data_IF_015258797474
#
_entry.id   IF_015258797474
#
_cell.length_a   1.000
_cell.length_b   1.000
_cell.length_c   1.000
_cell.angle_alpha   90.00
_cell.angle_beta   90.00
_cell.angle_gamma   90.00
#
_symmetry.space_group_name_H-M   'P 1'
#
loop_
_entity.id
_entity.type
_entity.pdbx_description
1 polymer ?
#
# COMPACT_ATOMS: atom_id res chain seq x y z
N UNK A 1 -2.15 7.79 -3.94
CA UNK A 1 -1.25 6.80 -2.84
C UNK A 1 -1.04 7.40 -1.54
N UNK A 2 -0.83 8.09 -0.73
CA UNK A 2 -1.05 8.38 0.40
C UNK A 2 -2.44 8.10 0.93
N UNK A 3 -3.92 7.97 0.60
CA UNK A 3 -4.96 7.47 1.12
C UNK A 3 -5.17 5.95 0.50
N UNK A 4 -4.00 5.18 -0.32
CA UNK A 4 -4.16 3.79 -0.50
C UNK A 4 -3.80 3.52 0.80
N UNK A 5 -2.81 4.18 1.58
CA UNK A 5 -2.30 3.46 2.75
C UNK A 5 -3.05 3.64 3.59
N UNK A 6 -3.35 4.91 3.91
CA UNK A 6 -4.75 4.71 4.87
C UNK A 6 -5.80 4.06 5.03
N UNK A 7 -6.62 3.79 3.46
CA UNK A 7 -7.22 2.62 2.96
C UNK A 7 -6.70 1.22 3.20
N UNK A 8 -5.43 0.93 3.12
CA UNK A 8 -4.67 -0.37 3.85
C UNK A 8 -4.47 -0.76 4.96
N UNK A 9 -4.09 0.32 5.61
CA UNK A 9 -4.24 0.35 7.86
C UNK A 9 -5.96 0.08 8.03
N UNK A 10 -6.76 0.81 7.06
CA UNK A 10 -8.38 0.44 7.72
C UNK A 10 -8.77 -0.37 7.70
N UNK A 11 -8.37 -1.15 6.29
CA UNK A 11 -8.84 -2.71 6.24
C UNK A 11 -8.18 -4.05 7.13
N UNK A 12 -6.54 -3.65 7.55
CA UNK A 12 -6.12 -4.50 8.29
C UNK A 12 -6.42 -4.56 9.76
N UNK A 13 -7.29 -2.93 10.01
CA UNK A 13 -7.28 -2.93 11.67
C UNK A 13 -8.56 -3.65 11.84
N UNK A 14 -9.26 -4.11 10.63
CA UNK A 14 -10.90 -4.82 10.84
C UNK A 14 -10.42 -6.07 10.46
N UNK A 15 -11.42 -7.23 11.30
CA UNK A 15 -12.02 -8.51 11.03
C UNK A 15 -13.51 -8.43 10.36
N UNK A 16 -14.35 -7.82 10.31
CA UNK A 16 -15.48 -7.33 9.80
C UNK A 16 -15.44 -7.20 8.31
N UNK A 17 -16.16 -8.18 7.83
CA UNK A 17 -16.07 -7.96 5.79
C UNK A 17 -16.79 -6.78 5.30
N UNK A 18 -18.18 -6.21 6.22
CA UNK A 18 -19.10 -4.83 6.16
C UNK A 18 -17.92 -3.42 5.83
N UNK A 19 -17.43 -3.46 7.01
CA UNK A 19 -16.42 -2.32 7.20
C UNK A 19 -15.69 -2.28 6.53
N UNK A 20 -14.71 -3.35 5.96
CA UNK A 20 -14.14 -3.52 4.54
C UNK A 20 -14.53 -2.84 3.64
N UNK A 21 -15.30 -3.67 3.43
CA UNK A 21 -16.38 -3.46 2.39
C UNK A 21 -16.62 -1.81 2.15
N UNK A 22 -17.03 -1.28 3.15
CA UNK A 22 -17.24 0.04 3.30
C UNK A 22 -15.82 1.08 3.04
N UNK A 23 -14.92 1.14 3.48
CA UNK A 23 -14.20 1.42 3.35
C UNK A 23 -13.36 1.50 1.78
N UNK A 24 -13.79 0.32 1.60
CA UNK A 24 -12.89 0.12 -0.05
C UNK A 24 -14.19 1.10 -0.88
N UNK A 25 -15.41 1.16 -0.35
CA UNK A 25 -16.60 1.74 -1.51
C UNK A 25 -16.10 3.10 -1.03
N UNK A 26 -15.91 3.69 -0.09
CA UNK A 26 -15.36 5.10 0.51
C UNK A 26 -14.27 6.06 -0.21
N UNK A 27 -13.04 4.99 -0.35
CA UNK A 27 -11.75 4.98 -0.87
C UNK A 27 -12.07 5.34 -2.76
N UNK A 28 -13.04 3.92 -3.24
CA UNK A 28 -13.26 4.22 -4.72
C UNK A 28 -13.98 5.39 -5.30
N UNK A 29 -14.86 5.71 -4.22
CA UNK A 29 -15.97 7.09 -4.71
C UNK A 29 -14.73 8.45 -4.88
N UNK A 30 -13.72 8.47 -3.79
CA UNK A 30 -13.16 9.99 -3.97
C UNK A 30 -11.19 9.72 -4.21
N UNK A 31 -11.33 8.67 -4.57
CA UNK A 31 -9.28 8.31 -5.69
C UNK A 31 -9.56 8.89 -6.72
N UNK A 32 -8.51 9.05 -7.29
CA UNK A 32 -8.64 9.64 -8.84
C UNK A 32 -8.85 8.13 -9.55
N UNK A 33 -9.11 7.80 -10.77
CA UNK A 33 -9.11 7.09 -11.68
C UNK A 33 -7.54 5.83 -11.79
N UNK A 34 -6.88 6.45 -11.63
CA UNK A 34 -5.43 6.57 -11.33
C UNK A 34 -5.15 5.57 -10.12
N UNK A 35 -5.29 6.02 -9.19
CA UNK A 35 -4.95 5.54 -8.23
C UNK A 35 -6.03 4.18 -7.53
N UNK A 36 -7.18 4.51 -8.23
CA UNK A 36 -8.17 3.43 -8.26
C UNK A 36 -8.02 2.10 -8.95
N UNK A 37 -7.09 2.75 -10.30
CA UNK A 37 -6.34 1.35 -10.82
C UNK A 37 -5.37 0.49 -10.36
N UNK A 38 -4.66 1.22 -9.28
CA UNK A 38 -3.49 0.71 -8.57
C UNK A 38 -4.05 -0.70 -7.16
N UNK A 39 -5.01 0.36 -6.48
CA UNK A 39 -5.87 -0.09 -5.36
C UNK A 39 -6.32 -1.26 -5.79
N UNK A 40 -7.20 -1.61 -7.01
CA UNK A 40 -8.17 -2.37 -7.38
C UNK A 40 -6.89 -3.61 -7.85
N UNK A 41 -6.03 -3.21 -8.51
CA UNK A 41 -4.42 -4.37 -8.91
C UNK A 41 -4.01 -4.95 -7.87
N UNK A 42 -3.85 -4.35 -6.52
CA UNK A 42 -3.33 -4.41 -5.62
C UNK A 42 -3.99 -5.90 -4.52
N UNK A 43 -5.01 -5.37 -4.21
CA UNK A 43 -6.38 -5.59 -3.37
C UNK A 43 -6.92 -7.36 -3.88
N UNK A 44 -6.66 -7.23 -5.10
CA UNK A 44 -6.86 -9.01 -5.91
C UNK A 44 -5.80 -9.56 -5.88
N UNK A 45 -4.56 -9.72 -4.64
CA UNK A 45 -3.52 -10.10 -4.63
C UNK A 45 -2.71 -9.94 -5.56
N UNK A 46 -2.47 -8.89 -6.53
CA UNK A 46 -1.86 -8.86 -7.55
C UNK A 46 -0.38 -8.43 -7.06
N UNK A 47 1.21 -8.86 -7.55
CA UNK A 47 2.13 -8.51 -6.51
C UNK A 47 2.87 -7.95 -7.73
N UNK A 48 3.57 -6.51 -8.29
CA UNK A 48 4.12 -6.23 -8.95
C UNK A 48 5.74 -7.05 -8.92
N UNK A 49 6.10 -7.62 -10.03
CA UNK A 49 7.38 -7.97 -10.32
C UNK A 49 8.17 -7.08 -9.28
N UNK A 50 9.35 -7.95 -9.25
CA UNK A 50 10.76 -7.54 -8.03
C UNK A 50 11.76 -6.53 -9.17
N UNK A 51 11.65 -5.51 -8.96
CA UNK A 51 12.91 -5.00 -10.19
C UNK A 51 14.08 -4.11 -9.28
N UNK A 52 13.54 -4.41 -8.10
CA UNK A 52 15.05 -3.82 -7.10
C UNK A 52 14.73 -4.91 -6.23
N UNK A 53 16.59 -4.87 -5.88
CA UNK A 53 16.92 -5.65 -5.33
C UNK A 53 16.70 -5.32 -3.78
N UNK A 54 16.53 -6.32 -2.69
CA UNK A 54 16.49 -5.94 -1.27
C UNK A 54 17.21 -5.46 -0.82
N UNK A 55 18.85 -5.95 -1.11
CA UNK A 55 19.58 -5.23 -1.11
C UNK A 55 20.12 -3.72 -1.33
N UNK A 56 19.68 -3.28 -2.46
CA UNK A 56 19.35 -1.95 -2.87
C UNK A 56 18.47 -1.18 -1.82
N UNK A 57 17.29 -1.72 -2.06
CA UNK A 57 16.47 -0.91 -0.56
C UNK A 57 17.31 -0.66 0.90
N UNK A 58 17.77 -1.58 1.15
CA UNK A 58 18.58 -1.61 2.64
C UNK A 58 19.66 -0.67 2.44
N UNK A 59 20.43 -0.79 1.80
CA UNK A 59 21.70 0.41 1.09
C UNK A 59 20.90 1.61 1.57
N UNK A 60 20.17 2.06 0.50
CA UNK A 60 19.12 3.30 0.20
C UNK A 60 18.48 3.88 1.46
N UNK A 61 17.71 2.39 2.25
CA UNK A 61 17.06 3.01 3.30
C UNK A 61 18.37 3.70 4.78
N UNK A 62 19.66 2.55 4.71
CA UNK A 62 20.55 3.59 6.01
C UNK A 62 21.13 4.52 5.30
N UNK A 63 21.21 4.96 3.87
CA UNK A 63 21.15 6.43 3.53
C UNK A 63 20.50 7.61 3.97
N UNK A 64 19.24 7.37 3.85
CA UNK A 64 18.08 8.38 3.60
C UNK A 64 17.53 8.69 5.59
N UNK A 65 17.99 7.44 6.08
CA UNK A 65 17.97 7.35 7.27
C UNK A 65 18.97 8.23 8.08
N UNK A 66 20.14 8.26 8.25
CA UNK A 66 21.49 8.01 8.62
C UNK A 66 21.66 6.99 10.06
N UNK A 67 21.34 6.01 9.70
CA UNK A 67 21.06 4.95 10.83
C UNK A 67 22.46 3.65 10.53
N UNK A 68 22.80 3.53 11.57
CA UNK A 68 24.26 2.87 11.28
C UNK A 68 24.11 1.22 10.85
N UNK A 69 24.93 0.61 9.88
CA UNK A 69 24.53 -0.56 9.73
C UNK A 69 24.93 -1.11 11.18
N UNK A 70 23.58 -2.46 11.47
CA UNK A 70 23.91 -2.90 12.41
C UNK A 70 24.52 -4.39 12.18
#
# INVERSE_FOLDING_TARGET
MRKFAELYESIDATTSTNDKVDAMAEYFQSATSADSAWALYYLTGRRLKRFISSRSLRDWTLELTQVREW
#
